data_IF_910730577291
#
_entry.id   IF_910730577291
#
_cell.length_a   1.000
_cell.length_b   1.000
_cell.length_c   1.000
_cell.angle_alpha   90.00
_cell.angle_beta   90.00
_cell.angle_gamma   90.00
#
_symmetry.space_group_name_H-M   'P 1'
#
loop_
_entity.id
_entity.type
_entity.pdbx_description
1 polymer ?
#
# COMPACT_ATOMS: atom_id res chain seq x y z
N UNK A 1 -7.35 -0.06 16.86
CA UNK A 1 -5.88 0.77 16.80
C UNK A 1 -5.08 0.32 16.06
N UNK A 2 -4.77 0.74 14.90
CA UNK A 2 -3.58 0.17 13.91
C UNK A 2 -2.52 0.69 14.70
N UNK A 3 -1.58 -0.23 15.05
CA UNK A 3 0.03 0.04 15.30
C UNK A 3 0.27 0.53 14.26
N UNK A 4 0.70 1.97 14.37
CA UNK A 4 1.39 2.72 13.40
C UNK A 4 3.05 1.90 14.31
N UNK A 5 3.40 0.88 12.95
CA UNK A 5 4.91 0.65 13.35
C UNK A 5 5.57 1.68 12.94
N UNK A 6 6.58 1.81 14.14
CA UNK A 6 7.57 3.28 14.38
C UNK A 6 7.65 3.60 13.17
N UNK A 7 7.56 4.42 12.10
CA UNK A 7 8.64 4.73 11.06
C UNK A 7 9.83 5.84 11.90
N UNK A 8 10.36 5.45 12.37
CA UNK A 8 11.65 6.04 13.35
C UNK A 8 13.10 6.05 12.75
N UNK A 9 13.34 4.95 11.83
CA UNK A 9 14.32 5.04 11.16
C UNK A 9 14.87 4.67 9.51
N UNK A 10 15.44 5.51 8.96
CA UNK A 10 15.42 5.52 7.53
C UNK A 10 15.75 3.86 6.92
N UNK A 11 15.87 3.25 7.43
CA UNK A 11 16.37 1.92 7.45
C UNK A 11 15.00 0.83 7.36
N UNK A 12 14.15 0.90 8.56
CA UNK A 12 13.35 0.64 8.08
C UNK A 12 12.27 0.92 6.82
N UNK A 13 12.23 2.14 6.99
CA UNK A 13 11.12 2.81 5.64
C UNK A 13 12.14 1.94 4.49
N UNK A 14 13.29 1.90 4.23
CA UNK A 14 13.64 1.78 3.33
C UNK A 14 13.24 0.25 3.09
N UNK A 15 13.42 -0.57 4.14
CA UNK A 15 13.37 -1.99 4.09
C UNK A 15 12.06 -2.41 3.84
N UNK A 16 10.60 -1.43 4.15
CA UNK A 16 9.44 -1.65 3.70
C UNK A 16 9.03 -1.36 2.10
N UNK A 17 9.89 -0.45 1.67
CA UNK A 17 9.62 -0.08 0.41
C UNK A 17 9.74 -1.58 -0.80
N UNK A 18 11.26 -2.25 -0.38
CA UNK A 18 12.04 -3.13 -0.91
C UNK A 18 10.68 -3.96 -0.69
N UNK A 19 10.43 -4.61 0.39
CA UNK A 19 9.24 -6.09 1.24
C UNK A 19 8.21 -5.71 0.30
N UNK A 20 7.22 -3.93 0.05
CA UNK A 20 5.95 -4.30 -0.77
C UNK A 20 6.58 -4.71 -1.91
N UNK A 21 7.42 -3.98 -2.67
CA UNK A 21 8.14 -4.33 -4.08
C UNK A 21 8.28 -5.70 -4.78
N UNK A 22 8.62 -6.72 -3.24
CA UNK A 22 8.94 -7.87 -3.47
C UNK A 22 7.46 -9.00 -3.11
N UNK A 23 6.85 -8.32 -2.29
CA UNK A 23 5.52 -9.43 -1.58
C UNK A 23 4.20 -9.09 -2.34
N UNK A 24 4.32 -7.49 -3.03
CA UNK A 24 2.98 -7.58 -3.47
C UNK A 24 3.41 -7.76 -5.33
N UNK A 25 2.70 -8.12 -5.75
CA UNK A 25 2.72 -8.48 -7.05
C UNK A 25 1.65 -7.04 -7.65
N UNK A 26 1.79 -6.21 -8.85
CA UNK A 26 1.90 -5.08 -9.14
C UNK A 26 0.12 -5.16 -9.88
N UNK A 27 0.00 -6.50 -10.74
CA UNK A 27 -0.75 -6.57 -11.49
C UNK A 27 -2.19 -7.19 -10.72
N UNK A 28 -1.60 -8.06 -9.76
CA UNK A 28 -2.45 -8.06 -8.89
C UNK A 28 -3.21 -7.60 -7.84
N UNK A 29 -2.40 -6.21 -7.24
CA UNK A 29 -3.16 -5.15 -6.80
C UNK A 29 -3.89 -4.19 -7.76
N UNK A 30 -3.16 -3.94 -8.98
CA UNK A 30 -4.09 -3.13 -10.03
C UNK A 30 -5.37 -3.74 -10.30
N UNK A 31 -5.62 -5.22 -10.24
CA UNK A 31 -7.00 -5.69 -10.61
C UNK A 31 -8.04 -5.37 -9.15
N UNK A 32 -7.42 -5.73 -8.25
CA UNK A 32 -8.08 -5.24 -7.09
C UNK A 32 -8.78 -4.38 -6.98
N UNK A 33 -7.76 -3.84 -7.58
CA UNK A 33 -8.55 -2.04 -7.53
C UNK A 33 -8.90 -1.35 -8.46
N UNK A 34 -8.91 -1.45 -9.85
CA UNK A 34 -9.86 -1.41 -10.85
C UNK A 34 -10.80 -1.94 -11.00
N UNK A 35 -10.58 -3.56 -10.88
CA UNK A 35 -11.66 -4.23 -11.17
C UNK A 35 -12.86 -4.89 -9.96
N UNK A 36 -12.06 -5.19 -8.80
CA UNK A 36 -12.97 -5.64 -7.81
C UNK A 36 -12.97 -4.26 -6.76
N UNK A 37 -12.56 -2.77 -7.12
CA UNK A 37 -12.56 -1.74 -6.31
C UNK A 37 -12.63 -2.09 -4.71
N UNK A 38 -11.75 -2.44 -3.97
CA UNK A 38 -11.21 -2.87 -3.01
C UNK A 38 -10.43 -1.84 -2.60
N UNK A 39 -10.43 -2.03 -0.95
CA UNK A 39 -10.03 -1.03 -0.08
C UNK A 39 -8.67 -1.48 0.23
N UNK A 40 -7.50 -0.52 0.88
CA UNK A 40 -5.78 -1.49 1.18
C UNK A 40 -6.26 -2.10 2.24
N UNK A 41 -7.09 -2.66 3.11
CA UNK A 41 -7.68 -3.37 4.12
C UNK A 41 -8.06 -4.67 3.44
N UNK A 42 -8.56 -4.69 2.55
CA UNK A 42 -9.18 -6.03 2.02
C UNK A 42 -8.24 -6.28 0.78
N UNK A 43 -7.55 -5.70 0.02
CA UNK A 43 -6.23 -5.84 -0.75
C UNK A 43 -5.47 -6.67 0.74
N UNK A 44 -4.59 -6.14 1.94
CA UNK A 44 -3.74 -6.80 2.47
C UNK A 44 -4.24 -7.91 3.25
N UNK A 45 -5.54 -8.01 3.18
CA UNK A 45 -6.23 -9.21 3.91
C UNK A 45 -5.91 -10.33 2.70
N UNK A 46 -5.87 -9.52 1.21
CA UNK A 46 -6.60 -11.06 0.35
C UNK A 46 -5.19 -11.09 0.22
N UNK A 47 -3.91 -10.65 -0.09
CA UNK A 47 -2.43 -10.81 -0.36
C UNK A 47 -1.96 -11.55 0.80
N UNK A 48 -2.27 -11.47 2.22
CA UNK A 48 -1.95 -12.35 3.86
C UNK A 48 -0.91 -10.80 4.01
N UNK A 49 -1.27 -9.58 3.88
CA UNK A 49 0.39 -8.81 4.14
C UNK A 49 -0.63 -7.67 4.96
N UNK A 50 0.49 -6.79 5.32
CA UNK A 50 0.56 -5.78 6.40
C UNK A 50 -0.44 -4.64 5.63
N UNK A 51 -1.36 -3.89 5.60
CA UNK A 51 -1.83 -2.58 5.04
C UNK A 51 -0.87 -1.90 4.97
N UNK A 52 0.13 -1.64 5.48
CA UNK A 52 1.12 -0.23 5.29
C UNK A 52 1.98 -0.68 4.32
N UNK A 53 2.37 -1.58 3.85
CA UNK A 53 2.91 -2.29 2.80
C UNK A 53 2.07 -2.51 1.37
N UNK A 54 1.16 -2.45 1.82
CA UNK A 54 0.03 -1.94 0.57
C UNK A 54 -0.01 -0.53 0.46
N UNK A 55 -0.29 0.40 1.42
CA UNK A 55 -0.55 1.15 1.48
C UNK A 55 0.74 2.02 0.11
N UNK A 56 2.07 1.95 0.86
CA UNK A 56 3.40 2.13 0.67
C UNK A 56 3.12 1.71 -1.49
N UNK A 57 2.84 0.52 -1.86
CA UNK A 57 2.69 0.07 -3.15
C UNK A 57 1.87 0.98 -3.67
N UNK A 58 0.43 1.14 -2.90
CA UNK A 58 -0.46 1.88 -3.72
C UNK A 58 0.23 3.37 -4.16
N UNK A 59 0.96 4.20 -3.10
CA UNK A 59 1.58 5.39 -3.21
C UNK A 59 2.48 5.38 -4.43
N UNK A 60 3.78 4.52 -4.14
CA UNK A 60 4.86 4.06 -5.73
C UNK A 60 3.67 3.85 -6.59
N UNK A 61 2.65 3.27 -7.02
CA UNK A 61 2.24 3.28 -8.16
C UNK A 61 1.42 4.70 -9.11
N UNK A 62 0.37 5.44 -7.57
CA UNK A 62 -0.01 7.26 -7.95
C UNK A 62 1.54 7.38 -8.46
N UNK A 63 2.33 7.65 -8.19
CA UNK A 63 3.62 8.54 -8.49
C UNK A 63 3.77 7.63 -9.57
N UNK A 64 4.22 6.32 -10.04
CA UNK A 64 4.53 5.89 -11.36
C UNK A 64 3.59 5.99 -12.09
N UNK A 65 2.39 6.76 -12.40
CA UNK A 65 1.59 7.23 -13.27
C UNK A 65 0.50 6.27 -13.31
N UNK A 66 0.28 5.52 -12.78
CA UNK A 66 -1.09 4.40 -12.11
C UNK A 66 -2.41 5.62 -12.07
N UNK A 67 -3.50 5.78 -12.71
CA UNK A 67 -4.87 6.14 -12.28
C UNK A 67 -5.37 5.71 -11.43
N UNK A 68 -4.69 5.80 -9.84
CA UNK A 68 -5.52 5.22 -9.15
C UNK A 68 -6.69 6.40 -8.24
N UNK A 69 -7.47 6.31 -9.29
CA UNK A 69 -8.65 7.44 -8.89
C UNK A 69 -9.79 6.61 -8.24
N UNK A 70 -9.59 7.36 -7.26
CA UNK A 70 -10.61 7.20 -6.05
C UNK A 70 -10.17 5.95 -4.94
N UNK A 71 -8.55 5.97 -4.51
CA UNK A 71 -8.93 5.41 -3.17
C UNK A 71 -8.66 6.37 -2.18
N UNK A 72 -9.86 7.08 -1.80
CA UNK A 72 -10.03 8.42 -1.15
C UNK A 72 -9.16 7.95 0.61
N UNK A 73 -7.66 8.28 0.36
CA UNK A 73 -6.70 8.08 1.36
C UNK A 73 -7.21 9.48 2.27
N UNK A 74 -7.92 9.47 3.19
CA UNK A 74 -7.71 10.14 4.32
C UNK A 74 -6.41 10.28 4.57
N UNK A 75 -5.76 11.85 4.44
CA UNK A 75 -4.10 11.94 4.46
C UNK A 75 -3.76 12.24 5.47
N UNK A 76 -4.22 11.61 6.45
CA UNK A 76 -3.60 11.62 7.97
C UNK A 76 -2.87 10.87 7.95
N UNK A 77 -1.94 9.96 7.49
CA UNK A 77 -1.27 9.30 7.36
C UNK A 77 0.16 9.95 7.78
N UNK A 78 0.25 11.17 7.19
CA UNK A 78 1.60 11.38 7.49
C UNK A 78 1.50 13.20 8.32
N UNK A 79 1.22 12.83 9.48
CA UNK A 79 0.73 13.88 10.51
C UNK A 79 1.01 13.43 11.50
#
# INVERSE_FOLDING_TARGET
EFMLYDMTTKAEYDANIVAAEILLDTDEILEYIYDYGYTSEQIARAMGTDINLVALKIAHLAESGYDLRRIEHRSDFLK
#
